data_IF_213374295493
#
_entry.id   IF_213374295493
#
_cell.length_a   1.000
_cell.length_b   1.000
_cell.length_c   1.000
_cell.angle_alpha   90.00
_cell.angle_beta   90.00
_cell.angle_gamma   90.00
#
_symmetry.space_group_name_H-M   'P 1'
#
loop_
_entity.id
_entity.type
_entity.pdbx_description
1 polymer ?
#
# COMPACT_ATOMS: atom_id res chain seq x y z
N UNK A 1 -10.98 -46.72 5.39
CA UNK A 1 -11.30 -45.93 4.39
C UNK A 1 -10.18 -46.09 3.51
N UNK A 2 -10.45 -45.86 2.08
CA UNK A 2 -10.05 -45.79 0.78
C UNK A 2 -10.12 -44.23 0.38
N UNK A 3 -8.92 -43.33 0.32
CA UNK A 3 -8.85 -41.96 0.05
C UNK A 3 -8.54 -42.43 -1.67
N UNK A 4 -9.74 -42.54 -2.37
CA UNK A 4 -9.44 -42.42 -3.47
C UNK A 4 -9.23 -40.90 -4.59
N UNK A 5 -7.69 -40.76 -4.38
CA UNK A 5 -7.14 -39.26 -5.04
C UNK A 5 -7.45 -39.24 -6.14
N UNK A 6 -8.36 -38.34 -6.48
CA UNK A 6 -9.34 -37.77 -7.28
C UNK A 6 -8.18 -36.70 -7.60
N UNK A 7 -7.35 -36.95 -9.20
CA UNK A 7 -6.09 -36.22 -9.48
C UNK A 7 -6.71 -34.99 -10.11
N UNK A 8 -8.46 -34.84 -10.16
CA UNK A 8 -8.49 -33.60 -10.68
C UNK A 8 -9.14 -32.68 -9.80
N UNK A 9 -9.55 -33.31 -8.53
CA UNK A 9 -9.47 -32.45 -7.08
C UNK A 9 -8.41 -31.76 -6.77
N UNK A 10 -7.61 -32.71 -6.78
CA UNK A 10 -6.09 -31.72 -6.29
C UNK A 10 -5.64 -30.87 -7.52
N UNK A 11 -5.42 -31.19 -8.51
CA UNK A 11 -5.15 -30.18 -9.67
C UNK A 11 -6.26 -29.03 -9.13
N UNK A 12 -7.25 -29.01 -9.03
CA UNK A 12 -8.25 -28.31 -8.32
C UNK A 12 -7.49 -27.09 -7.43
N UNK A 13 -7.53 -28.06 -6.21
CA UNK A 13 -7.02 -27.13 -4.71
C UNK A 13 -6.12 -26.44 -4.99
N UNK A 14 -4.99 -27.28 -5.61
CA UNK A 14 -3.14 -26.36 -6.18
C UNK A 14 -3.48 -25.19 -7.15
N UNK A 15 -4.76 -25.36 -7.96
CA UNK A 15 -5.52 -23.94 -8.54
C UNK A 15 -5.43 -22.79 -7.90
N UNK A 16 -6.72 -23.40 -6.51
CA UNK A 16 -6.98 -22.69 -5.83
C UNK A 16 -6.19 -21.83 -5.09
N UNK A 17 -4.89 -22.48 -4.75
CA UNK A 17 -4.35 -22.17 -3.14
C UNK A 17 -3.56 -20.98 -4.74
N UNK A 18 -2.82 -21.74 -5.44
CA UNK A 18 -2.03 -20.33 -6.18
C UNK A 18 -2.97 -19.59 -6.42
N UNK A 19 -4.31 -19.02 -6.81
CA UNK A 19 -4.87 -18.06 -7.38
C UNK A 19 -5.42 -17.45 -5.61
N UNK A 20 -5.28 -18.11 -4.70
CA UNK A 20 -5.43 -16.95 -3.30
C UNK A 20 -3.85 -16.57 -3.14
N UNK A 21 -3.00 -17.05 -3.40
CA UNK A 21 -1.41 -16.57 -3.23
C UNK A 21 -1.57 -15.90 -4.07
N UNK A 22 -1.63 -15.35 -5.63
CA UNK A 22 -1.04 -14.38 -6.82
C UNK A 22 -2.44 -13.35 -6.19
N UNK A 23 -3.69 -13.45 -5.21
CA UNK A 23 -4.51 -12.51 -4.62
C UNK A 23 -3.45 -12.11 -3.80
N UNK A 24 -3.12 -12.39 -2.72
CA UNK A 24 -2.29 -11.95 -1.59
C UNK A 24 -0.84 -11.10 -2.08
N UNK A 25 -0.67 -11.84 -3.23
CA UNK A 25 0.83 -10.83 -3.95
C UNK A 25 0.22 -9.71 -4.56
N UNK A 26 -0.84 -9.97 -5.02
CA UNK A 26 -1.28 -8.79 -6.05
C UNK A 26 -1.77 -7.43 -4.71
N UNK A 27 -2.51 -7.96 -3.46
CA UNK A 27 -2.84 -7.09 -2.33
C UNK A 27 -1.43 -6.10 -1.66
N UNK A 28 -0.28 -7.28 -1.59
CA UNK A 28 1.32 -6.28 -1.41
C UNK A 28 1.71 -5.82 -2.08
N UNK A 29 1.05 -5.03 -3.05
CA UNK A 29 2.01 -3.94 -4.09
C UNK A 29 3.14 -4.28 -4.78
N UNK A 30 3.29 -5.93 -4.78
CA UNK A 30 4.83 -6.32 -5.37
C UNK A 30 4.74 -6.42 -6.94
N UNK A 31 3.47 -6.16 -7.58
CA UNK A 31 3.82 -6.36 -8.90
C UNK A 31 3.07 -5.26 -10.29
N UNK A 32 2.70 -4.03 -9.49
CA UNK A 32 2.46 -2.78 -9.78
C UNK A 32 2.42 -1.71 -9.30
N UNK A 33 3.31 -0.35 -9.64
CA UNK A 33 2.68 0.86 -8.63
C UNK A 33 1.42 1.54 -8.91
N UNK A 34 0.62 0.95 -8.87
CA UNK A 34 -1.37 1.64 -8.98
C UNK A 34 -1.90 2.06 -7.60
N UNK A 35 -1.86 3.15 -7.86
CA UNK A 35 -2.68 3.34 -6.59
C UNK A 35 -3.89 2.73 -5.98
N UNK A 36 -3.90 2.93 -4.48
CA UNK A 36 -4.03 2.05 -3.52
C UNK A 36 -5.67 1.64 -4.04
N UNK A 37 -6.19 2.68 -4.32
CA UNK A 37 -7.73 3.18 -5.09
C UNK A 37 -8.27 2.28 -6.08
N UNK A 38 -6.96 2.51 -7.11
CA UNK A 38 -7.67 1.75 -8.74
C UNK A 38 -7.09 0.21 -7.98
N UNK A 39 -6.09 -0.39 -6.88
CA UNK A 39 -6.21 -2.10 -6.67
C UNK A 39 -7.24 -2.43 -5.91
N UNK A 40 -7.79 -1.44 -4.98
CA UNK A 40 -9.05 -1.39 -4.32
C UNK A 40 -10.44 -1.89 -5.34
N UNK A 41 -10.47 -0.96 -6.27
CA UNK A 41 -11.70 -1.24 -7.44
C UNK A 41 -11.62 -2.16 -8.41
N UNK A 42 -9.97 -2.88 -8.68
CA UNK A 42 -9.70 -3.95 -9.07
C UNK A 42 -10.12 -4.92 -8.57
N UNK A 43 -9.95 -5.42 -7.35
CA UNK A 43 -10.77 -6.74 -6.43
C UNK A 43 -12.33 -6.97 -6.52
N UNK A 44 -12.95 -5.89 -6.50
CA UNK A 44 -14.79 -6.03 -6.67
C UNK A 44 -14.71 -6.25 -8.08
N UNK A 45 -14.50 -5.80 -9.04
CA UNK A 45 -14.43 -5.90 -10.62
C UNK A 45 -13.97 -7.66 -10.70
N UNK A 46 -13.02 -7.92 -10.23
CA UNK A 46 -12.35 -9.29 -10.43
C UNK A 46 -13.18 -10.17 -9.63
N UNK A 47 -13.75 -10.03 -8.72
CA UNK A 47 -14.95 -10.90 -8.25
C UNK A 47 -16.36 -11.25 -8.50
N UNK A 48 -16.99 -10.04 -9.13
CA UNK A 48 -18.36 -10.28 -10.35
C UNK A 48 -17.64 -11.03 -11.27
N UNK A 49 -16.14 -10.74 -11.60
CA UNK A 49 -15.93 -11.33 -12.78
C UNK A 49 -16.43 -13.20 -12.99
N UNK A 50 -15.03 -13.42 -11.70
CA UNK A 50 -15.01 -15.04 -11.05
C UNK A 50 -17.33 -15.01 -11.25
N UNK A 51 -17.72 -14.73 -10.22
CA UNK A 51 -19.13 -14.89 -9.50
C UNK A 51 -19.57 -15.07 -10.93
N UNK A 52 -19.70 -14.41 -12.15
CA UNK A 52 -20.28 -14.18 -13.12
C UNK A 52 -19.96 -15.63 -14.14
N UNK A 53 -18.54 -15.61 -14.14
CA UNK A 53 -18.10 -16.70 -14.92
C UNK A 53 -18.05 -18.13 -13.94
N UNK A 54 -18.45 -17.83 -12.57
CA UNK A 54 -18.80 -19.38 -11.83
C UNK A 54 -20.25 -19.88 -12.47
N UNK A 55 -21.27 -18.76 -12.28
CA UNK A 55 -22.81 -18.95 -12.91
C UNK A 55 -22.98 -19.38 -14.05
N UNK A 56 -21.84 -19.33 -15.04
CA UNK A 56 -22.11 -19.32 -16.73
C UNK A 56 -21.61 -21.02 -17.17
N UNK A 57 -20.89 -21.26 -16.58
CA UNK A 57 -19.39 -22.24 -16.66
C UNK A 57 -20.89 -23.52 -16.27
N UNK A 58 -20.79 -24.66 -17.22
CA UNK A 58 -21.70 -25.68 -16.75
C UNK A 58 -20.59 -27.07 -16.44
N UNK A 59 -19.55 -27.16 -16.33
CA UNK A 59 -18.75 -27.91 -15.73
C UNK A 59 -18.57 -28.33 -14.67
N UNK A 60 -18.90 -29.22 -14.20
CA UNK A 60 -18.99 -30.03 -12.90
C UNK A 60 -18.05 -29.26 -12.14
N UNK A 61 -17.56 -28.75 -10.98
CA UNK A 61 -15.93 -28.62 -10.41
C UNK A 61 -15.62 -27.16 -10.23
N UNK A 62 -15.62 -26.63 -11.80
CA UNK A 62 -14.77 -25.73 -12.41
C UNK A 62 -15.81 -24.67 -11.75
N UNK A 63 -16.84 -24.76 -11.96
CA UNK A 63 -17.73 -23.75 -10.70
C UNK A 63 -17.37 -23.28 -9.47
N UNK A 64 -17.10 -24.81 -8.73
CA UNK A 64 -17.18 -24.54 -7.65
C UNK A 64 -16.09 -23.64 -7.38
N UNK A 65 -14.39 -24.01 -7.97
CA UNK A 65 -12.99 -23.51 -7.91
C UNK A 65 -13.51 -21.89 -8.30
N UNK A 66 -14.54 -21.28 -9.43
CA UNK A 66 -14.67 -20.26 -9.56
C UNK A 66 -15.16 -19.47 -8.58
N UNK A 67 -16.40 -19.83 -7.86
CA UNK A 67 -17.18 -19.47 -6.26
C UNK A 67 -16.30 -19.30 -5.21
N UNK A 68 -15.35 -20.04 -4.84
CA UNK A 68 -13.96 -20.04 -4.18
C UNK A 68 -12.86 -18.95 -3.89
N UNK A 69 -13.07 -19.42 -5.35
CA UNK A 69 -11.79 -17.45 -5.59
C UNK A 69 -12.57 -16.34 -6.08
N UNK A 70 -13.87 -16.52 -6.07
CA UNK A 70 -15.07 -15.37 -6.06
C UNK A 70 -14.64 -14.81 -4.50
N UNK A 71 -15.04 -15.83 -3.82
CA UNK A 71 -15.55 -15.37 -2.17
C UNK A 71 -14.27 -15.30 -2.27
N UNK A 72 -12.68 -15.92 -1.86
CA UNK A 72 -11.69 -15.44 -1.97
C UNK A 72 -11.03 -14.00 -2.15
N UNK A 73 -11.45 -13.34 -3.82
CA UNK A 73 -11.52 -12.38 -4.07
C UNK A 73 -11.73 -10.99 -3.36
N UNK A 74 -13.42 -11.55 -2.70
CA UNK A 74 -13.92 -10.55 -2.00
C UNK A 74 -13.50 -10.50 -0.68
N UNK A 75 -13.10 -11.44 -0.01
CA UNK A 75 -12.64 -11.23 1.64
C UNK A 75 -10.99 -10.43 1.40
N UNK A 76 -10.14 -10.31 -0.17
CA UNK A 76 -8.75 -9.86 0.07
C UNK A 76 -9.55 -8.39 -0.41
N UNK A 77 -10.43 -7.88 -0.93
CA UNK A 77 -11.38 -6.74 -1.19
C UNK A 77 -11.10 -6.15 0.15
N UNK A 78 -12.25 -6.62 0.93
CA UNK A 78 -12.45 -6.34 2.29
C UNK A 78 -11.56 -6.22 3.24
N UNK A 79 -10.32 -7.14 3.48
CA UNK A 79 -9.05 -7.22 3.78
C UNK A 79 -8.49 -5.61 3.69
N UNK A 80 -8.47 -5.53 2.14
CA UNK A 80 -7.46 -4.62 1.42
C UNK A 80 -8.10 -3.04 2.35
N UNK A 81 -9.69 -2.86 1.55
CA UNK A 81 -10.02 -1.68 2.29
C UNK A 81 -9.81 -1.26 3.55
N UNK A 82 -10.01 -2.18 4.83
CA UNK A 82 -9.61 -2.45 6.15
C UNK A 82 -8.60 -2.21 6.26
N UNK A 83 -7.49 -2.80 5.66
CA UNK A 83 -6.02 -2.45 6.22
C UNK A 83 -5.54 -1.27 5.57
N UNK A 84 -5.57 -0.37 4.06
CA UNK A 84 -5.35 0.37 3.67
C UNK A 84 -5.98 1.56 3.59
N UNK A 85 -7.57 1.31 4.08
CA UNK A 85 -7.93 3.08 4.16
C UNK A 85 -8.73 3.31 5.83
N UNK A 86 -8.45 4.06 6.13
CA UNK A 86 -8.92 4.71 7.64
C UNK A 86 -10.84 4.35 7.71
N UNK A 87 -11.09 3.05 8.08
CA UNK A 87 -12.52 3.03 7.77
C UNK A 87 -13.22 3.54 8.89
N UNK A 88 -12.07 3.88 9.83
CA UNK A 88 -12.49 3.32 11.64
C UNK A 88 -13.90 1.59 11.89
N UNK A 89 -13.60 1.61 13.15
CA UNK A 89 -13.97 0.55 13.79
C UNK A 89 -15.78 0.20 13.50
N UNK A 90 -16.63 1.55 13.12
CA UNK A 90 -17.79 1.39 12.73
C UNK A 90 -17.81 0.92 10.97
N UNK A 91 -16.65 1.28 9.98
CA UNK A 91 -16.36 1.03 8.62
C UNK A 91 -16.72 -0.55 8.76
N UNK A 92 -15.62 -1.03 9.36
CA UNK A 92 -15.34 -2.20 9.95
C UNK A 92 -15.99 -2.75 9.72
N UNK A 93 -17.29 -2.80 10.90
CA UNK A 93 -18.68 -3.41 11.59
C UNK A 93 -19.97 -3.04 10.39
N UNK A 94 -20.00 -1.74 9.62
CA UNK A 94 -20.66 -1.99 8.17
C UNK A 94 -20.11 -2.32 7.19
N UNK A 95 -18.67 -2.77 7.02
CA UNK A 95 -18.70 -3.52 5.62
C UNK A 95 -18.74 -5.17 5.49
N UNK A 96 -18.40 -5.54 7.12
CA UNK A 96 -18.75 -7.23 7.62
C UNK A 96 -20.54 -7.33 7.66
N UNK A 97 -21.05 -6.73 7.83
CA UNK A 97 -22.73 -6.73 7.99
C UNK A 97 -22.98 -6.51 6.66
N UNK A 98 -22.72 -5.56 5.78
CA UNK A 98 -23.19 -5.86 4.28
C UNK A 98 -22.28 -7.28 3.78
N UNK A 99 -21.20 -7.77 4.22
CA UNK A 99 -20.74 -9.18 3.48
C UNK A 99 -21.59 -9.67 3.81
N UNK A 100 -22.44 -9.94 5.36
CA UNK A 100 -22.95 -11.05 5.71
C UNK A 100 -23.86 -11.46 4.60
N UNK A 101 -24.84 -9.99 4.49
CA UNK A 101 -26.01 -9.80 3.85
C UNK A 101 -25.52 -9.91 2.48
N UNK A 102 -24.77 -9.93 1.46
CA UNK A 102 -24.53 -9.81 0.29
C UNK A 102 -24.19 -11.57 0.18
N UNK A 103 -23.38 -12.31 0.75
CA UNK A 103 -23.19 -13.74 0.40
C UNK A 103 -24.82 -14.46 0.65
N UNK A 104 -25.43 -13.96 1.80
CA UNK A 104 -26.63 -14.68 2.36
C UNK A 104 -27.21 -14.65 1.24
N UNK A 105 -27.47 -13.52 0.46
CA UNK A 105 -28.36 -13.36 -0.81
C UNK A 105 -27.91 -13.93 -1.99
N UNK A 106 -26.64 -13.86 -1.51
CA UNK A 106 -25.88 -14.85 -3.36
C UNK A 106 -26.43 -16.43 -3.25
N UNK A 107 -26.24 -17.07 -1.72
CA UNK A 107 -26.22 -18.20 -1.52
C UNK A 107 -27.87 -18.55 -1.56
N UNK A 108 -28.92 -17.66 -1.28
CA UNK A 108 -30.21 -17.97 -1.44
C UNK A 108 -30.75 -17.76 -2.81
N UNK A 109 -30.02 -16.98 -3.84
CA UNK A 109 -30.81 -16.61 -5.52
C UNK A 109 -29.71 -17.80 -6.03
N UNK A 110 -28.69 -18.56 -5.45
CA UNK A 110 -28.17 -19.67 -6.14
C UNK A 110 -28.37 -20.81 -5.76
N UNK A 111 -28.93 -21.32 -4.78
CA UNK A 111 -30.09 -22.66 -4.02
C UNK A 111 -31.41 -22.35 -4.42
N UNK A 112 -32.06 -21.11 -5.02
CA UNK A 112 -33.45 -21.18 -4.64
C UNK A 112 -33.76 -21.30 -5.95
N UNK A 113 -33.44 -19.90 -6.46
CA UNK A 113 -33.39 -19.37 -8.32
C UNK A 113 -32.85 -20.22 -9.20
N UNK A 114 -31.89 -21.18 -8.72
CA UNK A 114 -30.68 -21.32 -9.95
C UNK A 114 -30.11 -20.52 -10.60
N UNK A 115 -29.30 -19.43 -9.97
CA UNK A 115 -28.58 -18.42 -10.60
C UNK A 115 -28.00 -18.88 -11.70
N UNK A 116 -28.36 -18.88 -13.21
CA UNK A 116 -27.22 -19.36 -14.37
C UNK A 116 -27.80 -18.58 -15.04
N UNK A 117 -26.13 -17.91 -15.22
CA UNK A 117 -26.49 -16.18 -16.12
C UNK A 117 -26.06 -17.07 -18.00
N UNK A 118 -26.48 -16.85 -18.74
CA UNK A 118 -26.46 -16.65 -20.40
C UNK A 118 -25.14 -16.57 -20.46
N UNK A 119 -24.75 -17.53 -21.54
CA UNK A 119 -23.27 -17.38 -21.79
C UNK A 119 -23.21 -15.80 -22.79
N UNK A 120 -24.34 -15.43 -23.21
CA UNK A 120 -24.65 -14.06 -24.26
C UNK A 120 -24.82 -12.80 -22.68
N UNK A 121 -25.20 -12.86 -21.67
CA UNK A 121 -25.10 -11.53 -20.88
C UNK A 121 -23.98 -11.98 -20.14
N UNK A 122 -23.47 -13.31 -19.87
CA UNK A 122 -21.71 -13.51 -19.24
C UNK A 122 -20.80 -12.55 -19.75
N UNK A 123 -20.52 -12.83 -21.61
CA UNK A 123 -20.15 -12.05 -22.09
C UNK A 123 -20.14 -10.61 -22.44
N UNK A 124 -21.37 -10.18 -22.28
CA UNK A 124 -21.21 -8.56 -22.05
C UNK A 124 -20.69 -7.87 -20.71
N UNK A 125 -21.46 -8.58 -19.48
CA UNK A 125 -20.54 -8.43 -18.34
C UNK A 125 -19.26 -8.23 -18.50
N UNK A 126 -18.34 -9.33 -18.69
CA UNK A 126 -17.22 -9.59 -18.66
C UNK A 126 -16.40 -8.40 -19.60
N UNK A 127 -16.96 -8.15 -20.68
CA UNK A 127 -16.61 -6.96 -21.58
C UNK A 127 -16.79 -6.06 -20.57
N UNK A 128 -17.99 -5.39 -20.08
CA UNK A 128 -18.25 -4.26 -19.40
C UNK A 128 -16.81 -3.95 -17.91
N UNK A 129 -16.85 -5.09 -17.56
CA UNK A 129 -15.90 -5.34 -16.27
C UNK A 129 -14.51 -4.86 -17.14
N UNK A 130 -14.21 -5.68 -17.94
CA UNK A 130 -12.90 -5.47 -18.83
C UNK A 130 -12.43 -3.34 -19.02
N UNK A 131 -13.71 -3.05 -19.46
CA UNK A 131 -13.46 -1.77 -20.06
C UNK A 131 -13.18 -1.16 -18.43
N UNK A 132 -13.86 -0.75 -17.60
CA UNK A 132 -14.10 -0.34 -16.17
C UNK A 132 -12.78 -0.60 -15.88
N UNK A 133 -12.22 -1.84 -15.56
CA UNK A 133 -10.90 -1.99 -15.36
C UNK A 133 -9.66 -1.33 -16.09
N UNK A 134 -9.87 -1.52 -17.63
CA UNK A 134 -9.13 -0.63 -18.58
C UNK A 134 -8.89 0.55 -17.73
N UNK A 135 -10.27 1.53 -17.61
CA UNK A 135 -10.77 2.82 -17.55
C UNK A 135 -9.65 3.49 -16.19
N UNK A 136 -9.94 2.41 -14.84
CA UNK A 136 -9.13 2.87 -14.10
C UNK A 136 -7.85 2.56 -14.01
N UNK A 137 -7.26 2.30 -14.65
CA UNK A 137 -5.71 1.52 -14.89
C UNK A 137 -5.35 2.32 -15.69
N UNK A 138 -5.48 3.07 -16.79
CA UNK A 138 -5.11 4.53 -17.35
C UNK A 138 -5.30 5.22 -16.78
N UNK A 139 -6.03 5.93 -16.31
CA UNK A 139 -6.39 7.00 -15.40
C UNK A 139 -5.13 7.44 -14.48
N UNK A 140 -5.00 5.56 -13.70
CA UNK A 140 -3.86 5.68 -12.51
C UNK A 140 -2.70 5.99 -13.46
N UNK A 141 -2.11 5.66 -14.69
CA UNK A 141 -0.79 5.23 -15.41
C UNK A 141 -0.46 6.99 -15.70
N UNK A 142 -1.59 7.67 -16.04
CA UNK A 142 -1.69 9.00 -17.43
C UNK A 142 -1.45 9.94 -16.37
N UNK A 143 -1.85 9.65 -14.52
CA UNK A 143 -1.78 10.98 -14.18
C UNK A 143 -1.55 11.18 -12.30
N UNK A 144 -1.86 10.00 -12.14
CA UNK A 144 -0.39 9.43 -10.76
C UNK A 144 0.44 9.81 -10.15
N UNK A 145 1.00 9.91 -9.24
CA UNK A 145 2.12 10.53 -8.71
C UNK A 145 1.82 11.23 -7.66
N UNK A 146 2.77 10.99 -6.64
CA UNK A 146 3.01 11.66 -4.76
C UNK A 146 4.29 12.56 -5.59
N UNK A 147 4.31 13.89 -5.18
CA UNK A 147 5.54 15.00 -5.26
C UNK A 147 6.11 15.03 -3.55
N UNK A 148 7.28 14.66 -3.56
CA UNK A 148 7.91 14.58 -2.56
C UNK A 148 8.89 15.94 -2.40
N UNK A 149 8.38 16.26 -0.78
CA UNK A 149 9.53 17.70 -0.57
C UNK A 149 10.38 17.34 0.77
N UNK A 150 11.26 18.01 0.90
CA UNK A 150 12.08 17.87 2.41
C UNK A 150 12.86 19.37 2.54
N UNK A 151 11.84 19.62 3.27
CA UNK A 151 12.51 21.03 4.39
C UNK A 151 13.40 20.98 5.75
N UNK A 152 14.43 20.90 5.58
CA UNK A 152 15.44 21.07 6.68
C UNK A 152 15.13 21.72 7.78
N UNK A 153 15.14 21.22 9.11
CA UNK A 153 15.31 22.09 10.67
C UNK A 153 16.65 23.09 9.98
N UNK A 154 16.61 24.18 10.95
CA UNK A 154 17.45 25.25 10.79
C UNK A 154 18.52 25.04 12.08
N UNK A 155 18.30 23.94 12.57
CA UNK A 155 19.39 23.52 13.90
C UNK A 155 18.57 22.22 14.26
N UNK A 156 20.05 21.51 15.07
CA UNK A 156 19.53 20.49 15.63
C UNK A 156 19.98 20.49 17.42
N UNK A 157 19.09 19.94 18.28
CA UNK A 157 19.84 20.27 19.86
C UNK A 157 20.84 18.96 19.82
N UNK A 158 22.30 19.29 20.08
CA UNK A 158 23.17 18.23 20.35
C UNK A 158 23.34 17.72 21.73
N UNK A 159 22.43 18.46 22.54
CA UNK A 159 22.17 17.87 24.29
C UNK A 159 21.31 16.70 23.95
N UNK A 160 20.81 16.35 23.02
CA UNK A 160 19.90 15.08 22.61
C UNK A 160 20.78 14.09 21.87
N UNK A 161 20.32 12.62 22.37
CA UNK A 161 21.06 11.75 21.09
C UNK A 161 20.54 11.63 19.76
N UNK A 162 18.64 12.02 19.54
CA UNK A 162 18.02 11.69 18.75
C UNK A 162 17.77 13.52 18.44
N UNK A 163 17.95 13.67 17.05
CA UNK A 163 17.65 14.45 16.61
C UNK A 163 16.92 14.90 15.17
N UNK A 164 15.95 16.02 15.86
CA UNK A 164 15.02 16.23 14.22
C UNK A 164 15.97 17.08 13.52
N UNK A 165 16.17 16.67 11.89
CA UNK A 165 16.71 16.99 11.16
C UNK A 165 16.43 17.69 9.96
N UNK A 166 14.81 17.49 9.64
CA UNK A 166 13.77 18.00 8.81
C UNK A 166 12.81 17.85 9.36
N UNK A 167 11.83 18.18 7.98
CA UNK A 167 10.24 17.62 7.68
C UNK A 167 10.34 16.94 6.49
N UNK A 168 9.93 15.68 6.39
CA UNK A 168 9.51 15.24 4.43
C UNK A 168 7.77 15.30 4.27
N UNK A 169 7.69 15.94 2.98
CA UNK A 169 6.09 15.97 3.02
C UNK A 169 5.61 15.28 1.73
N UNK A 170 4.70 14.90 1.41
CA UNK A 170 4.46 13.71 0.04
C UNK A 170 2.89 14.75 0.21
N UNK A 171 2.80 14.72 -1.10
CA UNK A 171 1.65 15.66 -1.70
C UNK A 171 0.99 15.32 -2.93
N UNK A 172 -0.21 14.27 -3.05
CA UNK A 172 -1.15 13.74 -3.63
C UNK A 172 -2.20 15.21 -4.38
N UNK A 173 -1.57 15.67 -5.84
CA UNK A 173 -2.71 16.13 -6.43
C UNK A 173 -3.56 15.63 -6.93
N UNK A 174 -3.51 14.64 -7.39
CA UNK A 174 -4.70 13.27 -7.76
C UNK A 174 -6.09 12.92 -7.02
N UNK A 175 -6.55 12.42 -7.58
CA UNK A 175 -7.80 11.85 -7.27
C UNK A 175 -7.79 10.73 -7.01
N UNK A 176 -6.62 9.67 -7.02
CA UNK A 176 -6.56 8.04 -6.13
C UNK A 176 -5.65 8.28 -5.20
N UNK A 177 -6.23 7.90 -3.87
CA UNK A 177 -5.25 7.44 -2.54
C UNK A 177 -4.17 6.73 -3.29
N UNK A 178 -2.51 6.99 -3.24
CA UNK A 178 -1.56 6.65 -3.14
C UNK A 178 -0.74 6.16 -2.08
N UNK A 179 0.37 5.52 -2.08
CA UNK A 179 1.47 5.03 -0.97
C UNK A 179 2.03 5.96 -1.13
N UNK A 180 2.49 5.94 0.35
CA UNK A 180 3.08 7.42 0.67
C UNK A 180 5.02 6.73 0.97
N UNK A 181 5.55 6.42 0.03
CA UNK A 181 7.19 6.11 -0.34
C UNK A 181 8.08 7.15 -0.23
N UNK A 182 8.46 7.56 1.06
CA UNK A 182 9.17 8.97 1.01
C UNK A 182 10.80 8.37 0.74
N UNK A 183 11.43 9.47 0.14
CA UNK A 183 12.58 9.06 -0.79
C UNK A 183 13.40 8.71 0.58
N UNK A 184 14.69 7.84 0.27
CA UNK A 184 15.70 7.63 1.39
C UNK A 184 16.34 8.97 1.23
N UNK A 185 16.91 9.18 2.47
CA UNK A 185 18.23 10.17 3.02
C UNK A 185 18.92 10.03 3.83
N UNK A 186 19.79 10.37 3.54
CA UNK A 186 21.34 10.42 4.39
C UNK A 186 21.75 12.24 5.23
N UNK A 187 22.07 11.69 6.32
CA UNK A 187 22.56 12.55 6.90
C UNK A 187 24.10 12.44 7.44
N UNK A 188 24.70 14.24 6.78
CA UNK A 188 26.44 13.90 7.04
C UNK A 188 26.24 14.72 8.50
N UNK A 189 26.95 14.16 8.98
CA UNK A 189 27.55 14.99 10.22
C UNK A 189 28.75 15.16 10.38
N UNK A 190 28.97 16.23 10.65
CA UNK A 190 30.37 17.06 10.54
C UNK A 190 31.04 17.44 11.89
N UNK A 191 31.27 16.20 12.65
CA UNK A 191 31.76 16.72 14.47
C UNK A 191 32.16 15.43 14.91
N UNK A 192 33.16 15.38 15.37
CA UNK A 192 34.45 16.14 14.57
C UNK A 192 34.81 15.49 13.48
N UNK A 193 34.67 14.42 12.69
CA UNK A 193 34.73 13.88 11.80
C UNK A 193 33.54 13.78 11.38
N UNK A 194 34.06 13.80 9.54
CA UNK A 194 32.68 13.35 8.77
C UNK A 194 31.82 11.90 9.24
N UNK A 195 30.53 12.04 9.44
CA UNK A 195 29.86 10.36 9.46
C UNK A 195 28.58 10.21 8.84
N UNK A 196 28.23 9.30 8.31
CA UNK A 196 27.17 9.28 7.34
C UNK A 196 26.28 8.37 8.16
N UNK A 197 24.89 9.30 8.11
CA UNK A 197 24.06 8.67 9.22
C UNK A 197 22.69 8.04 8.02
N UNK A 198 21.60 7.26 8.35
CA UNK A 198 20.72 7.08 7.68
C UNK A 198 19.82 7.86 8.41
N UNK A 199 18.64 8.67 7.16
CA UNK A 199 17.98 9.47 7.86
C UNK A 199 16.80 8.81 8.31
N UNK A 200 16.01 8.45 9.58
CA UNK A 200 14.62 7.99 10.07
C UNK A 200 13.75 8.68 9.72
N UNK A 201 12.34 8.33 9.29
CA UNK A 201 11.08 8.90 9.13
C UNK A 201 10.11 8.25 10.21
N UNK A 202 9.65 9.43 10.79
CA UNK A 202 8.20 9.01 11.48
C UNK A 202 7.36 10.32 11.59
N UNK A 203 5.83 9.78 12.24
CA UNK A 203 4.65 10.62 12.50
C UNK A 203 5.47 11.73 13.32
N UNK A 204 5.55 11.79 14.92
CA UNK A 204 6.33 12.70 15.72
C UNK A 204 7.79 12.27 16.45
N UNK A 205 7.78 12.96 17.60
CA UNK A 205 8.44 12.02 18.36
C UNK A 205 8.21 11.23 19.12
N UNK A 206 6.94 11.22 19.76
CA UNK A 206 5.85 10.27 20.58
C UNK A 206 5.44 9.01 19.68
N UNK A 207 5.47 9.15 17.84
CA UNK A 207 4.80 8.27 17.21
C UNK A 207 5.48 7.64 16.21
N UNK A 208 6.10 6.74 16.37
CA UNK A 208 7.11 5.90 15.26
C UNK A 208 6.64 5.76 14.34
N UNK A 209 5.24 5.50 13.86
CA UNK A 209 4.55 5.27 12.73
C UNK A 209 5.17 6.35 11.87
N UNK A 210 5.21 5.76 10.22
CA UNK A 210 5.11 6.32 8.66
C UNK A 210 3.71 6.42 8.30
N UNK A 211 3.34 7.40 8.16
CA UNK A 211 2.48 7.31 7.14
C UNK A 211 2.48 6.68 6.31
N UNK A 212 1.64 5.66 6.05
CA UNK A 212 2.18 4.73 4.32
C UNK A 212 0.69 4.96 2.92
N UNK A 213 0.38 5.98 3.37
CA UNK A 213 -0.56 6.32 2.65
C UNK A 213 -0.85 7.89 2.30
N UNK A 214 -1.07 8.58 1.27
CA UNK A 214 -1.61 10.10 1.01
C UNK A 214 -2.97 9.86 0.27
N UNK A 215 -4.19 10.45 0.68
CA UNK A 215 -5.49 10.87 0.23
C UNK A 215 -5.35 11.63 -0.79
N UNK A 216 -6.63 11.67 -1.65
CA UNK A 216 -7.05 12.75 -2.74
C UNK A 216 -6.85 14.07 -2.81
N UNK A 217 -5.94 14.53 -2.84
CA UNK A 217 -5.91 15.71 -2.59
C UNK A 217 -5.33 15.97 -1.37
N UNK A 218 -4.54 15.49 -0.37
CA UNK A 218 -4.14 15.48 0.71
C UNK A 218 -2.73 15.89 0.59
N UNK A 219 -1.79 16.22 1.95
CA UNK A 219 -0.27 15.97 2.31
C UNK A 219 -0.23 15.74 3.59
N UNK A 220 0.55 14.64 3.45
CA UNK A 220 1.37 14.16 4.61
C UNK A 220 2.62 14.34 4.84
N UNK A 221 2.93 14.69 6.35
CA UNK A 221 4.49 14.64 6.85
C UNK A 221 4.72 14.15 7.42
N UNK A 222 5.90 13.49 7.72
CA UNK A 222 6.39 12.79 8.49
C UNK A 222 8.32 13.75 9.13
N UNK A 223 8.20 13.42 10.25
CA UNK A 223 9.55 14.23 10.34
C UNK A 223 10.72 13.27 10.54
N UNK A 224 11.81 13.61 9.85
CA UNK A 224 12.77 13.36 9.86
C UNK A 224 14.18 13.23 11.11
N UNK A 225 14.75 12.48 11.46
CA UNK A 225 15.61 12.45 12.48
C UNK A 225 17.00 11.77 12.61
N UNK A 226 17.65 11.82 13.07
CA UNK A 226 18.96 10.97 13.26
C UNK A 226 19.48 11.08 14.85
N UNK A 227 20.42 9.57 14.82
CA UNK A 227 21.20 9.66 16.16
C UNK A 227 22.48 10.11 15.93
N UNK A 228 22.75 10.88 17.04
CA UNK A 228 24.09 11.66 17.80
C UNK A 228 25.05 10.85 18.20
N UNK A 229 25.88 10.05 18.31
CA UNK A 229 27.00 9.70 18.71
C UNK A 229 27.25 10.90 20.27
N UNK A 230 28.23 10.10 21.02
CA UNK A 230 28.57 11.38 22.36
C UNK A 230 29.74 11.99 21.67
N UNK A 231 30.52 11.06 21.09
CA UNK A 231 32.11 12.06 20.39
C UNK A 231 31.03 13.41 19.15
N UNK A 232 30.51 12.75 18.29
CA UNK A 232 29.50 14.02 17.83
C UNK A 232 29.01 15.37 18.80
N UNK A 233 28.22 14.66 19.71
CA UNK A 233 27.87 15.89 20.71
C UNK A 233 28.95 16.24 21.73
N UNK A 234 29.26 15.91 22.12
CA UNK A 234 30.77 16.70 22.83
C UNK A 234 31.89 17.25 21.84
N UNK A 235 31.91 17.25 20.70
CA UNK A 235 32.70 18.28 19.66
C UNK A 235 31.95 19.51 20.02
N UNK A 236 30.50 20.13 20.24
CA UNK A 236 29.86 21.25 19.68
C UNK A 236 29.19 21.76 21.14
N UNK A 237 29.62 20.86 22.38
CA UNK A 237 29.64 21.32 23.90
C UNK A 237 27.72 20.96 24.03
N UNK A 238 27.19 20.56 23.32
CA UNK A 238 25.85 20.15 23.69
C UNK A 238 25.00 21.30 23.56
N UNK A 239 25.35 22.70 22.43
CA UNK A 239 24.71 23.51 21.83
C UNK A 239 24.26 22.67 20.61
N UNK A 240 23.76 23.83 19.40
CA UNK A 240 22.86 23.48 18.72
C UNK A 240 23.99 23.49 17.27
N UNK A 241 23.46 21.93 16.71
CA UNK A 241 24.55 22.23 15.10
C UNK A 241 23.40 22.93 13.99
N UNK A 242 23.85 23.29 13.07
CA UNK A 242 23.07 23.68 11.66
C UNK A 242 22.90 22.46 11.03
N UNK A 243 22.12 23.06 10.10
CA UNK A 243 21.20 21.29 10.14
C UNK A 243 20.45 22.12 8.62
N UNK A 244 21.30 21.75 7.08
CA UNK A 244 21.30 22.23 5.91
C UNK A 244 20.67 20.97 4.98
N UNK A 245 20.23 21.11 3.70
CA UNK A 245 20.05 20.22 2.55
C UNK A 245 21.05 20.51 1.63
N UNK A 246 21.17 19.42 0.82
CA UNK A 246 22.34 19.53 -0.10
C UNK A 246 21.97 18.72 -1.21
N UNK A 247 22.36 18.77 -2.43
CA UNK A 247 22.50 17.39 -3.68
C UNK A 247 23.84 16.19 -2.77
N UNK A 248 24.82 16.49 -2.21
CA UNK A 248 25.73 15.69 -2.20
C UNK A 248 26.30 16.31 -0.58
N UNK A 249 26.86 15.30 0.19
CA UNK A 249 27.23 15.54 1.18
C UNK A 249 28.95 16.23 0.91
N UNK A 250 29.70 17.64 1.08
CA UNK A 250 30.79 18.13 1.28
C UNK A 250 31.84 16.93 1.73
N UNK A 251 33.27 17.07 0.96
CA UNK A 251 34.49 16.76 1.54
C UNK A 251 34.75 16.67 2.68
N UNK A 252 34.32 17.73 3.25
CA UNK A 252 35.06 18.60 4.46
C UNK A 252 34.12 19.99 4.45
N UNK A 253 33.80 20.58 6.12
CA UNK A 253 32.98 21.59 6.58
C UNK A 253 34.91 22.41 7.57
N UNK A 254 34.41 23.35 7.41
CA UNK A 254 35.26 24.42 8.71
C UNK A 254 34.46 24.55 9.68
N UNK A 255 33.34 24.38 10.03
CA UNK A 255 32.52 24.41 11.21
C UNK A 255 31.67 23.29 11.48
N UNK A 256 31.17 22.79 12.21
CA UNK A 256 30.16 21.64 12.97
C UNK A 256 29.13 21.75 12.35
N UNK A 257 28.45 21.15 11.55
CA UNK A 257 26.84 21.12 10.75
C UNK A 257 26.12 19.41 10.25
N UNK A 258 25.12 19.44 10.63
CA UNK A 258 24.44 18.31 9.88
C UNK A 258 24.34 18.98 8.29
N UNK A 259 24.90 17.89 7.38
CA UNK A 259 24.26 17.83 5.69
C UNK A 259 23.04 16.73 5.21
N UNK A 260 21.67 17.54 4.61
CA UNK A 260 20.89 16.32 4.25
C UNK A 260 20.83 16.02 3.39
N UNK A 261 21.10 14.99 2.53
CA UNK A 261 20.97 14.14 1.28
C UNK A 261 19.79 13.92 1.28
N UNK A 262 18.96 14.27 0.49
CA UNK A 262 17.70 13.26 0.30
C UNK A 262 17.84 12.68 -1.84
N UNK A 263 17.97 11.06 -1.31
CA UNK A 263 18.06 10.77 -2.77
C UNK A 263 17.14 10.68 -3.75
N UNK A 264 17.03 11.47 -5.26
CA UNK A 264 16.22 11.33 -6.36
C UNK A 264 15.72 9.82 -6.29
N UNK A 265 14.70 9.58 -6.81
CA UNK A 265 14.29 8.76 -6.83
C UNK A 265 14.15 7.94 -9.20
#
# INVERSE_FOLDING_TARGET
MKFEFDSSKVLYAVGVLFGIGALIYFARDLVFDLSLTVKAALLPVLFVGLFVAASAVRRAGLDAVLYVLSAATYVAFVGYVVSRFDVGDTGIFLALAASSVLFVGLGYLHRERGLRVEAGTAKRVALVLLVVAAVFVTADLLVGGVAYGFTAAESANAGDYEVRVGTVTAENEFVFRESADFPRATACVYAPDRRDRPVDYRRSAEEWSVPDSVGAGETVTAEAWIWLETEERAAVDNGTIPVERAESCPESTDEPRIVVVVEDE
#
